data_IF_196400890361
#
_entry.id   IF_196400890361
#
_cell.length_a   1.000
_cell.length_b   1.000
_cell.length_c   1.000
_cell.angle_alpha   90.00
_cell.angle_beta   90.00
_cell.angle_gamma   90.00
#
_symmetry.space_group_name_H-M   'P 1'
#
loop_
_entity.id
_entity.type
_entity.pdbx_description
1 polymer ?
#
# COMPACT_ATOMS: atom_id res chain seq x y z
N UNK A 1 -26.10 2.96 -39.55
CA UNK A 1 -26.47 1.61 -40.41
C UNK A 1 -25.89 0.71 -40.97
N UNK A 2 -25.33 -0.74 -40.88
CA UNK A 2 -24.73 -1.22 -41.64
C UNK A 2 -24.90 -1.37 -43.27
N UNK A 3 -23.76 -1.52 -43.77
CA UNK A 3 -23.68 -1.38 -45.17
C UNK A 3 -24.26 -2.57 -45.53
N UNK A 4 -25.80 -2.58 -46.79
CA UNK A 4 -26.54 -3.91 -47.29
C UNK A 4 -25.05 -5.33 -47.30
N UNK A 5 -24.12 -4.77 -48.13
CA UNK A 5 -22.97 -5.51 -48.98
C UNK A 5 -22.44 -6.21 -47.83
N UNK A 6 -22.22 -5.85 -46.31
CA UNK A 6 -21.61 -6.51 -45.52
C UNK A 6 -22.68 -7.12 -44.12
N UNK A 7 -23.82 -7.20 -44.94
CA UNK A 7 -25.02 -7.92 -43.81
C UNK A 7 -25.18 -9.49 -44.06
N UNK A 8 -24.58 -10.30 -42.73
CA UNK A 8 -24.44 -11.47 -42.75
C UNK A 8 -22.98 -12.03 -43.17
N UNK A 9 -22.06 -11.26 -43.22
CA UNK A 9 -20.65 -11.52 -43.26
C UNK A 9 -19.85 -11.92 -42.05
N UNK A 10 -19.41 -13.35 -41.92
CA UNK A 10 -18.97 -14.07 -40.89
C UNK A 10 -17.59 -13.32 -40.82
N UNK A 11 -16.86 -12.72 -39.56
CA UNK A 11 -15.76 -12.31 -38.95
C UNK A 11 -15.53 -12.78 -37.99
N UNK A 12 -14.07 -12.39 -37.63
CA UNK A 12 -13.33 -13.11 -36.57
C UNK A 12 -12.37 -12.31 -35.89
N UNK A 13 -12.29 -12.54 -34.71
CA UNK A 13 -11.79 -11.77 -33.87
C UNK A 13 -10.98 -12.09 -32.71
N UNK A 14 -10.10 -11.76 -31.93
CA UNK A 14 -9.63 -12.29 -30.01
C UNK A 14 -10.06 -11.31 -29.13
N UNK A 15 -10.90 -11.84 -28.35
CA UNK A 15 -10.94 -11.78 -27.25
C UNK A 15 -10.58 -12.62 -25.74
N UNK A 16 -10.80 -11.57 -25.04
CA UNK A 16 -9.74 -11.60 -23.72
C UNK A 16 -11.38 -12.56 -22.86
N UNK A 17 -10.93 -13.80 -22.45
CA UNK A 17 -12.47 -14.85 -22.13
C UNK A 17 -12.00 -15.09 -20.11
N UNK A 18 -12.65 -14.82 -19.79
CA UNK A 18 -12.07 -14.98 -18.24
C UNK A 18 -12.99 -16.00 -17.80
N UNK A 19 -12.51 -17.36 -17.15
CA UNK A 19 -13.05 -18.41 -16.55
C UNK A 19 -12.60 -18.80 -15.23
N UNK A 20 -13.94 -19.36 -14.44
CA UNK A 20 -13.38 -19.88 -13.30
C UNK A 20 -13.26 -21.29 -13.77
N UNK A 21 -11.93 -21.47 -12.83
CA UNK A 21 -11.72 -22.81 -13.45
C UNK A 21 -11.23 -23.35 -11.44
N UNK A 22 -12.06 -24.29 -11.02
CA UNK A 22 -11.89 -25.11 -9.62
C UNK A 22 -10.07 -26.05 -9.35
N UNK A 23 -9.05 -25.46 -8.76
CA UNK A 23 -8.24 -25.94 -8.70
C UNK A 23 -7.98 -26.63 -7.53
N UNK A 24 -6.90 -27.63 -7.26
CA UNK A 24 -7.02 -28.54 -5.91
C UNK A 24 -5.60 -27.67 -5.39
N UNK A 25 -5.43 -26.77 -4.30
CA UNK A 25 -3.98 -26.28 -3.99
C UNK A 25 -3.91 -26.84 -2.73
N UNK A 26 -2.59 -27.39 -2.74
CA UNK A 26 -1.74 -28.15 -1.42
C UNK A 26 -1.52 -27.39 -0.64
N UNK A 27 -2.01 -27.48 0.92
CA UNK A 27 -1.26 -26.66 1.67
C UNK A 27 0.15 -27.15 2.00
N UNK A 28 1.10 -26.61 3.04
CA UNK A 28 2.27 -26.70 3.58
C UNK A 28 1.78 -27.78 4.66
N UNK A 29 0.86 -27.73 5.44
CA UNK A 29 0.32 -29.19 6.11
C UNK A 29 -0.43 -30.22 5.83
N UNK A 30 -0.06 -30.77 4.17
CA UNK A 30 -0.44 -31.59 3.52
C UNK A 30 -1.91 -31.54 3.12
N UNK A 31 -2.96 -30.82 3.70
CA UNK A 31 -4.14 -30.56 3.41
C UNK A 31 -4.43 -30.14 1.68
N UNK A 32 -5.36 -30.43 1.08
CA UNK A 32 -5.90 -29.67 -0.08
C UNK A 32 -6.98 -29.15 -0.44
N UNK A 33 -7.10 -27.71 -0.78
CA UNK A 33 -8.30 -26.52 -0.61
C UNK A 33 -8.52 -26.83 -1.96
N UNK A 34 -9.54 -26.46 -2.27
CA UNK A 34 -9.90 -26.19 -3.36
C UNK A 34 -10.42 -24.70 -4.07
N UNK A 35 -9.42 -24.35 -4.98
CA UNK A 35 -9.38 -22.78 -4.47
C UNK A 35 -9.77 -22.55 -6.21
N UNK A 36 -10.89 -21.80 -6.28
CA UNK A 36 -11.56 -21.26 -7.62
C UNK A 36 -10.60 -19.98 -7.82
N UNK A 37 -9.65 -20.40 -9.55
CA UNK A 37 -9.17 -19.26 -10.07
C UNK A 37 -9.88 -19.11 -10.99
N UNK A 38 -10.19 -17.59 -11.51
CA UNK A 38 -9.88 -17.06 -12.62
C UNK A 38 -8.87 -16.85 -13.51
N UNK A 39 -8.69 -17.44 -14.83
CA UNK A 39 -8.19 -17.69 -15.47
C UNK A 39 -8.60 -16.95 -17.04
N UNK A 40 -7.78 -16.23 -17.53
CA UNK A 40 -7.85 -15.14 -18.26
C UNK A 40 -7.28 -15.46 -19.95
N UNK A 41 -7.94 -16.15 -20.95
CA UNK A 41 -7.73 -16.78 -22.10
C UNK A 41 -7.42 -15.72 -23.12
N UNK A 42 -7.22 -15.43 -24.70
CA UNK A 42 -7.16 -14.89 -25.67
C UNK A 42 -7.82 -15.68 -26.41
N UNK A 43 -9.26 -16.05 -26.48
CA UNK A 43 -9.83 -16.91 -27.42
C UNK A 43 -10.24 -16.07 -28.98
N UNK A 44 -10.16 -16.88 -29.66
CA UNK A 44 -11.22 -16.66 -31.18
C UNK A 44 -12.23 -17.22 -31.40
N UNK A 45 -12.82 -15.50 -31.61
CA UNK A 45 -14.30 -15.67 -31.79
C UNK A 45 -14.98 -15.27 -32.88
N UNK A 46 -15.74 -15.85 -33.67
CA UNK A 46 -16.50 -16.10 -34.87
C UNK A 46 -17.75 -15.36 -34.56
N UNK A 47 -18.53 -14.61 -35.63
CA UNK A 47 -19.73 -14.43 -35.22
C UNK A 47 -20.13 -13.55 -37.02
N UNK A 48 -21.08 -13.20 -36.64
CA UNK A 48 -21.70 -12.22 -37.66
C UNK A 48 -21.06 -10.68 -37.94
N UNK A 49 -21.21 -9.64 -38.70
CA UNK A 49 -21.10 -8.40 -38.48
C UNK A 49 -21.94 -7.70 -37.61
N UNK A 50 -23.13 -8.03 -37.76
CA UNK A 50 -24.12 -7.24 -36.74
C UNK A 50 -23.78 -7.61 -35.10
N UNK A 51 -23.81 -8.82 -34.87
CA UNK A 51 -23.31 -8.68 -33.88
C UNK A 51 -22.10 -8.35 -33.33
N UNK A 52 -21.08 -8.03 -33.68
CA UNK A 52 -19.95 -7.26 -33.66
C UNK A 52 -20.20 -5.71 -33.75
N UNK A 53 -21.14 -5.01 -34.22
CA UNK A 53 -21.71 -3.78 -34.00
C UNK A 53 -22.75 -4.13 -33.28
N UNK A 54 -23.14 -4.92 -32.82
CA UNK A 54 -24.02 -4.84 -31.32
C UNK A 54 -23.09 -5.12 -29.88
N UNK A 55 -22.44 -5.55 -30.41
CA UNK A 55 -21.58 -5.78 -28.65
C UNK A 55 -20.68 -4.96 -28.80
N UNK A 56 -19.94 -4.11 -30.06
CA UNK A 56 -19.22 -2.63 -29.76
C UNK A 56 -19.92 -1.53 -29.09
N UNK A 57 -21.45 -1.09 -29.89
CA UNK A 57 -22.68 -0.05 -29.42
C UNK A 57 -22.40 -0.40 -28.28
N UNK A 58 -22.74 -1.65 -27.39
CA UNK A 58 -22.67 -2.16 -26.14
C UNK A 58 -21.77 -1.56 -25.21
N UNK A 59 -20.38 -1.67 -25.38
CA UNK A 59 -19.07 -1.47 -25.01
C UNK A 59 -18.38 -0.06 -25.29
N UNK A 60 -19.14 0.50 -26.12
CA UNK A 60 -18.46 1.75 -26.75
C UNK A 60 -18.75 2.92 -25.54
N UNK A 61 -19.82 3.43 -24.60
CA UNK A 61 -20.37 3.86 -23.87
C UNK A 61 -19.12 3.73 -22.34
N UNK A 62 -18.69 2.64 -21.90
CA UNK A 62 -17.88 1.78 -21.16
C UNK A 62 -16.88 2.41 -21.16
N UNK A 63 -16.52 2.44 -22.57
CA UNK A 63 -15.13 2.53 -23.37
C UNK A 63 -14.87 4.18 -23.78
N UNK A 64 -15.89 5.12 -23.58
CA UNK A 64 -15.76 6.15 -24.00
C UNK A 64 -15.55 7.03 -22.26
N UNK A 65 -16.56 6.88 -21.30
CA UNK A 65 -15.99 6.93 -20.46
C UNK A 65 -14.83 6.70 -19.57
N UNK A 66 -14.15 5.67 -19.76
CA UNK A 66 -13.07 4.88 -19.19
C UNK A 66 -11.81 6.07 -20.04
N UNK A 67 -11.81 6.41 -21.39
CA UNK A 67 -11.27 7.27 -21.85
C UNK A 67 -10.83 8.72 -21.35
N UNK A 68 -11.96 9.28 -20.97
CA UNK A 68 -12.52 10.95 -20.81
C UNK A 68 -11.93 10.37 -19.22
N UNK A 69 -11.96 9.35 -18.48
CA UNK A 69 -11.37 9.53 -16.86
C UNK A 69 -9.77 9.26 -17.21
N UNK A 70 -9.36 8.88 -17.77
CA UNK A 70 -7.46 9.06 -18.03
C UNK A 70 -7.04 10.28 -18.43
N UNK A 71 -7.72 10.95 -19.73
CA UNK A 71 -7.55 12.22 -19.82
C UNK A 71 -7.73 12.99 -18.74
N UNK A 72 -8.66 12.88 -18.12
CA UNK A 72 -9.48 13.77 -16.89
C UNK A 72 -8.32 13.73 -15.79
N UNK A 73 -7.72 12.46 -15.23
CA UNK A 73 -6.94 12.26 -13.94
C UNK A 73 -5.23 12.83 -14.95
N UNK A 74 -5.17 12.73 -15.75
CA UNK A 74 -3.87 13.37 -16.36
C UNK A 74 -3.39 14.38 -16.10
N UNK A 75 -4.54 15.60 -16.93
CA UNK A 75 -4.87 16.54 -16.90
C UNK A 75 -4.53 17.10 -14.91
N UNK A 76 -5.69 16.31 -13.90
CA UNK A 76 -5.89 16.86 -12.92
C UNK A 76 -4.17 16.40 -12.17
N UNK A 77 -4.10 15.25 -12.04
CA UNK A 77 -2.67 15.01 -11.39
C UNK A 77 -1.30 15.92 -11.57
N UNK A 78 -1.35 16.68 -13.11
CA UNK A 78 -0.27 17.54 -13.84
C UNK A 78 -0.80 19.00 -13.13
N UNK A 79 -1.65 19.49 -13.31
CA UNK A 79 -2.44 20.25 -12.37
C UNK A 79 -1.76 20.84 -11.15
N UNK A 80 -2.19 19.32 -10.31
CA UNK A 80 -1.51 19.25 -8.79
C UNK A 80 0.02 19.13 -8.77
N UNK A 81 0.41 18.94 -9.58
CA UNK A 81 1.97 19.04 -9.57
C UNK A 81 2.57 20.23 -9.60
N UNK A 82 1.77 20.75 -10.57
CA UNK A 82 1.83 22.53 -10.93
C UNK A 82 1.72 23.37 -9.85
N UNK A 83 1.04 23.40 -8.53
CA UNK A 83 -0.17 24.59 -8.32
C UNK A 83 0.27 24.01 -6.66
N UNK A 84 1.07 23.10 -6.20
CA UNK A 84 1.62 22.27 -4.84
C UNK A 84 2.31 24.27 -3.94
N UNK A 85 1.19 23.96 -2.89
CA UNK A 85 2.07 24.92 -2.06
C UNK A 85 2.98 24.43 -1.37
N UNK A 86 3.48 25.12 -0.40
CA UNK A 86 4.88 24.78 0.31
C UNK A 86 4.56 23.56 1.36
N UNK A 87 3.26 23.46 1.73
CA UNK A 87 2.80 22.49 2.74
C UNK A 87 2.63 21.20 2.36
N UNK A 88 2.83 21.09 0.82
CA UNK A 88 1.72 20.15 0.46
C UNK A 88 2.61 19.29 -0.67
N UNK A 89 2.89 17.77 -0.41
CA UNK A 89 3.45 17.26 -1.14
C UNK A 89 2.62 16.01 -1.75
N UNK A 90 3.48 15.85 -2.86
CA UNK A 90 2.92 14.46 -4.31
C UNK A 90 3.73 13.59 -4.15
N UNK A 91 3.23 11.98 -3.44
CA UNK A 91 3.79 11.01 -3.84
C UNK A 91 3.25 10.06 -5.16
N UNK A 92 4.04 9.85 -6.11
CA UNK A 92 3.95 9.40 -7.16
C UNK A 92 4.63 7.95 -7.09
N UNK A 93 3.58 6.67 -6.89
CA UNK A 93 4.76 5.32 -6.60
C UNK A 93 3.94 4.13 -7.58
N UNK A 94 4.86 3.36 -7.39
CA UNK A 94 4.50 2.00 -8.31
C UNK A 94 5.18 0.61 -7.94
N UNK A 95 4.47 -0.31 -7.85
CA UNK A 95 6.04 -1.89 -7.92
C UNK A 95 6.33 -1.75 -9.45
N UNK A 96 7.87 -1.22 -9.40
CA UNK A 96 8.73 -2.36 -10.37
C UNK A 96 8.14 -3.70 -10.60
N UNK A 97 8.53 -4.32 -11.43
CA UNK A 97 8.94 -5.74 -11.41
C UNK A 97 9.85 -6.00 -11.20
N UNK A 98 9.83 -6.97 -10.13
CA UNK A 98 11.13 -7.56 -9.27
C UNK A 98 12.75 -7.51 -9.89
N UNK A 99 13.36 -7.13 -9.03
CA UNK A 99 15.11 -7.80 -9.98
C UNK A 99 15.50 -9.10 -9.34
N UNK A 100 15.41 -9.46 -10.26
CA UNK A 100 16.37 -10.67 -10.53
C UNK A 100 17.38 -10.82 -10.45
N UNK A 101 18.16 -11.41 -8.85
CA UNK A 101 19.55 -10.71 -8.72
C UNK A 101 20.67 -12.13 -9.64
N UNK A 102 21.59 -11.42 -9.91
CA UNK A 102 22.55 -11.84 -10.95
C UNK A 102 24.44 -11.73 -10.09
N UNK A 103 24.89 -12.86 -10.80
CA UNK A 103 26.19 -12.61 -10.48
C UNK A 103 26.80 -12.31 -11.58
N UNK A 104 28.21 -11.95 -11.72
CA UNK A 104 28.98 -11.23 -13.07
C UNK A 104 29.42 -12.29 -13.75
N UNK A 105 29.95 -13.84 -12.82
CA UNK A 105 30.02 -14.88 -13.36
C UNK A 105 29.55 -16.27 -12.60
N UNK A 106 28.74 -16.48 -13.73
CA UNK A 106 27.85 -17.33 -13.10
C UNK A 106 28.81 -18.75 -12.86
N UNK A 107 28.26 -19.14 -11.71
CA UNK A 107 29.21 -20.49 -11.10
C UNK A 107 27.91 -21.56 -11.36
N UNK A 108 28.78 -22.86 -12.31
CA UNK A 108 28.43 -23.89 -12.25
C UNK A 108 26.70 -24.00 -12.45
N UNK A 109 26.94 -24.08 -10.58
CA UNK A 109 25.72 -24.61 -10.08
C UNK A 109 24.56 -23.69 -10.00
N UNK A 110 24.58 -22.27 -10.42
CA UNK A 110 23.30 -21.25 -10.57
C UNK A 110 23.01 -21.77 -12.15
N UNK A 111 23.12 -22.62 -12.97
CA UNK A 111 23.11 -23.01 -14.00
C UNK A 111 21.89 -23.86 -13.98
N UNK A 112 21.95 -25.09 -13.13
CA UNK A 112 21.25 -25.85 -13.15
C UNK A 112 20.22 -25.51 -11.48
N UNK A 113 20.34 -25.20 -10.70
CA UNK A 113 19.89 -24.84 -9.56
C UNK A 113 19.09 -23.48 -9.36
N UNK A 114 17.67 -23.48 -10.33
CA UNK A 114 16.94 -22.44 -10.30
C UNK A 114 16.39 -21.83 -9.92
N UNK A 115 16.72 -20.61 -9.22
CA UNK A 115 15.70 -19.66 -8.85
C UNK A 115 16.65 -18.32 -8.53
N UNK A 116 17.06 -17.57 -9.36
CA UNK A 116 17.61 -16.27 -9.13
C UNK A 116 16.76 -15.36 -7.72
N UNK A 117 17.63 -15.41 -6.63
CA UNK A 117 17.00 -14.20 -5.47
C UNK A 117 16.13 -13.11 -6.42
N UNK A 118 14.98 -13.14 -6.17
CA UNK A 118 14.18 -11.91 -6.42
C UNK A 118 14.18 -10.83 -5.65
N UNK A 119 14.32 -9.46 -5.99
CA UNK A 119 14.33 -8.38 -4.81
C UNK A 119 13.24 -7.39 -5.21
N UNK A 120 11.99 -6.87 -4.53
CA UNK A 120 10.94 -5.96 -4.39
C UNK A 120 11.33 -4.57 -4.82
N UNK A 121 10.79 -4.01 -5.54
CA UNK A 121 11.41 -2.67 -5.94
C UNK A 121 9.97 -1.55 -6.00
N UNK A 122 9.90 -1.02 -4.63
CA UNK A 122 8.29 -0.48 -4.67
C UNK A 122 9.51 1.47 -5.08
N UNK A 123 8.92 1.69 -6.43
CA UNK A 123 9.54 3.33 -6.93
C UNK A 123 9.03 4.46 -6.89
N UNK A 124 9.38 5.12 -6.82
CA UNK A 124 8.30 6.71 -6.59
C UNK A 124 9.10 7.86 -7.18
N UNK A 125 8.35 8.79 -7.27
CA UNK A 125 8.47 10.60 -7.26
C UNK A 125 7.85 11.44 -6.28
N UNK A 126 8.65 11.92 -5.54
CA UNK A 126 8.18 13.35 -4.75
C UNK A 126 7.96 14.36 -5.42
N UNK A 127 6.80 14.78 -5.67
CA UNK A 127 7.00 16.31 -5.85
C UNK A 127 6.53 17.29 -4.80
N UNK A 128 7.13 18.56 -5.03
CA UNK A 128 7.18 19.62 -4.05
C UNK A 128 6.63 20.84 -4.53
N UNK A 129 6.41 22.21 -3.70
CA UNK A 129 6.34 23.55 -4.51
C UNK A 129 7.82 23.66 -5.61
N UNK A 130 7.04 24.54 -6.27
CA UNK A 130 8.78 25.45 -6.68
C UNK A 130 8.58 24.96 -8.19
N UNK A 131 8.32 23.41 -8.18
CA UNK A 131 8.75 22.43 -9.53
C UNK A 131 9.68 21.22 -8.97
N UNK A 132 10.18 21.72 -7.70
CA UNK A 132 11.26 20.66 -7.00
C UNK A 132 10.71 19.06 -7.37
N UNK A 133 11.70 18.03 -7.02
CA UNK A 133 11.34 16.60 -7.16
C UNK A 133 12.73 16.08 -6.82
N UNK A 134 11.88 14.44 -6.48
CA UNK A 134 13.00 13.32 -5.69
C UNK A 134 12.85 12.73 -5.84
N UNK A 135 13.50 11.56 -6.45
CA UNK A 135 13.27 9.93 -6.82
C UNK A 135 13.77 9.46 -5.90
N UNK A 136 12.79 8.17 -5.55
CA UNK A 136 12.86 7.52 -4.60
C UNK A 136 12.76 6.05 -4.80
N UNK A 137 13.39 4.67 -3.98
CA UNK A 137 12.84 3.71 -4.56
C UNK A 137 13.31 2.77 -2.73
N UNK A 138 12.25 1.89 -2.76
CA UNK A 138 12.82 0.73 -1.22
C UNK A 138 12.79 -0.53 -2.12
N UNK A 139 13.51 -0.77 -1.34
CA UNK A 139 13.98 -2.41 -1.79
C UNK A 139 13.82 -3.33 -0.06
N UNK A 140 13.20 -4.32 -0.73
CA UNK A 140 13.20 -5.93 -0.19
C UNK A 140 13.44 -7.02 -0.16
N UNK A 141 14.07 -7.84 0.29
CA UNK A 141 13.36 -8.90 -0.30
C UNK A 141 12.07 -9.73 0.47
N UNK A 142 11.28 -9.42 0.85
CA UNK A 142 9.89 -9.54 0.73
C UNK A 142 9.30 -9.92 -0.72
N UNK A 143 8.59 -10.33 -1.42
CA UNK A 143 7.96 -10.64 -2.06
C UNK A 143 6.69 -10.49 -1.72
N UNK A 144 6.26 -9.90 -1.21
CA UNK A 144 4.92 -9.42 -0.89
C UNK A 144 4.11 -8.15 -1.61
N UNK A 145 3.37 -7.82 -2.28
CA UNK A 145 2.45 -6.75 -3.09
C UNK A 145 1.94 -6.20 -2.56
N UNK A 146 1.39 -6.84 -1.34
CA UNK A 146 -0.13 -6.39 -0.88
C UNK A 146 0.09 -4.99 -0.33
N UNK A 147 -1.46 -4.42 0.23
CA UNK A 147 -1.45 -3.92 0.95
C UNK A 147 -0.83 -3.62 2.42
N UNK A 148 -0.42 -4.46 2.98
CA UNK A 148 0.54 -3.99 4.50
C UNK A 148 2.15 -3.65 3.58
N UNK A 149 2.53 -4.56 2.78
CA UNK A 149 3.92 -4.65 2.59
C UNK A 149 4.12 -3.04 1.41
N UNK A 150 2.82 -2.51 0.94
CA UNK A 150 2.63 -1.12 0.54
C UNK A 150 3.01 -0.46 1.52
N UNK A 151 2.88 -0.04 2.34
CA UNK A 151 2.64 0.71 3.55
C UNK A 151 3.70 0.32 4.12
N UNK A 152 4.53 -0.79 4.46
CA UNK A 152 5.53 -0.58 5.42
C UNK A 152 6.86 -0.17 4.08
N UNK A 153 6.10 0.12 2.62
CA UNK A 153 7.31 0.43 1.41
C UNK A 153 7.18 1.95 2.23
N UNK A 154 6.18 2.41 2.23
CA UNK A 154 5.57 4.06 2.24
C UNK A 154 6.20 4.42 3.73
N UNK A 155 6.52 3.75 4.55
CA UNK A 155 6.53 4.44 6.32
C UNK A 155 8.18 5.14 6.38
N UNK A 156 9.18 4.56 5.57
CA UNK A 156 11.24 5.27 5.41
C UNK A 156 10.31 6.20 4.55
N UNK A 157 9.73 6.26 3.74
CA UNK A 157 9.55 7.79 2.56
C UNK A 157 8.69 8.69 2.84
N UNK A 158 7.34 8.38 4.55
CA UNK A 158 6.86 9.18 5.02
C UNK A 158 7.75 9.93 5.86
N UNK A 159 8.82 9.06 6.55
CA UNK A 159 9.85 9.49 7.67
C UNK A 159 10.43 10.55 6.68
N UNK A 160 11.76 10.50 5.62
CA UNK A 160 11.93 11.26 5.35
C UNK A 160 11.72 12.31 4.47
N UNK A 161 10.08 12.34 4.26
CA UNK A 161 9.52 13.65 4.08
C UNK A 161 9.05 14.32 5.33
N UNK A 162 9.06 13.83 6.34
CA UNK A 162 8.88 15.01 7.54
C UNK A 162 10.07 15.25 7.71
N UNK A 163 11.18 14.97 7.66
CA UNK A 163 12.49 14.97 8.14
C UNK A 163 13.28 16.01 7.03
N UNK A 164 12.87 15.92 5.96
CA UNK A 164 13.47 16.79 4.77
C UNK A 164 12.35 18.08 4.44
N UNK A 165 11.53 18.02 4.82
CA UNK A 165 10.48 18.70 4.32
C UNK A 165 9.55 19.02 5.33
N UNK A 166 9.55 19.84 6.70
CA UNK A 166 9.02 19.89 8.24
C UNK A 166 7.40 20.87 7.99
N UNK A 167 7.73 21.58 6.95
CA UNK A 167 6.55 22.18 6.41
C UNK A 167 5.68 21.46 5.68
N UNK A 168 5.83 20.54 5.03
CA UNK A 168 4.83 19.06 4.38
C UNK A 168 4.02 18.82 5.56
N UNK A 169 2.47 19.48 5.43
CA UNK A 169 1.48 18.94 6.46
C UNK A 169 0.19 18.29 5.53
N UNK A 170 -0.11 18.48 3.94
CA UNK A 170 -0.54 17.38 2.95
C UNK A 170 0.13 16.76 1.87
N UNK A 171 -0.54 15.10 2.27
CA UNK A 171 0.20 14.73 1.66
C UNK A 171 -0.96 13.76 0.19
N UNK A 172 -0.63 14.24 -1.07
CA UNK A 172 -1.42 13.76 -2.11
C UNK A 172 -0.44 12.66 -2.88
N UNK A 173 -1.27 10.64 -2.52
CA UNK A 173 -0.84 9.61 -3.14
C UNK A 173 -1.09 9.73 -4.24
N UNK A 174 -0.16 8.91 -5.20
CA UNK A 174 -0.88 8.78 -6.60
C UNK A 174 -0.25 7.38 -6.80
N UNK A 175 -0.90 6.56 -7.01
CA UNK A 175 -0.53 4.91 -7.24
C UNK A 175 -1.93 4.69 -8.68
N UNK A 176 -1.30 3.33 -9.40
CA UNK A 176 -2.62 2.55 -9.96
C UNK A 176 -3.93 1.99 -9.26
N UNK A 177 -4.30 1.40 -9.28
CA UNK A 177 -6.19 1.01 -9.25
C UNK A 177 -5.85 -0.68 -8.82
N UNK A 178 -5.01 -1.40 -8.96
CA UNK A 178 -4.90 -2.99 -8.72
C UNK A 178 -5.71 -3.38 -7.05
N UNK A 179 -6.51 -3.85 -6.71
CA UNK A 179 -7.70 -4.36 -5.75
C UNK A 179 -6.65 -5.11 -4.78
N UNK A 180 -5.26 -5.90 -5.48
CA UNK A 180 -4.55 -6.54 -4.63
C UNK A 180 -3.84 -5.55 -3.39
N UNK A 181 -3.42 -4.13 -4.17
CA UNK A 181 -2.01 -4.22 -3.71
C UNK A 181 -2.77 -2.39 -3.17
N UNK A 182 -3.19 -1.46 -4.10
CA UNK A 182 -3.44 -0.14 -3.56
C UNK A 182 -4.81 0.42 -3.05
N UNK A 183 -5.87 -0.39 -3.89
CA UNK A 183 -7.46 -0.23 -3.82
C UNK A 183 -8.02 -0.58 -3.18
N UNK A 184 -7.95 -0.80 -2.14
CA UNK A 184 -8.66 -2.35 -1.05
C UNK A 184 -9.32 -1.41 0.21
N UNK A 185 -9.31 -2.35 1.14
CA UNK A 185 -10.09 -1.70 2.73
C UNK A 185 -9.36 -1.51 3.61
N UNK A 186 -7.99 -2.23 3.16
CA UNK A 186 -6.84 -2.29 4.63
C UNK A 186 -6.04 -1.08 3.87
N UNK A 187 -5.32 -0.90 2.49
CA UNK A 187 -4.87 0.39 2.36
C UNK A 187 -5.71 1.63 2.47
N UNK A 188 -7.49 1.43 2.47
CA UNK A 188 -8.39 2.62 3.35
C UNK A 188 -8.11 2.86 4.55
N UNK A 189 -7.90 2.24 5.04
CA UNK A 189 -8.07 1.70 6.70
C UNK A 189 -6.46 3.06 7.08
N UNK A 190 -5.16 2.14 6.03
CA UNK A 190 -3.91 2.40 6.68
C UNK A 190 -3.61 3.87 5.99
N UNK A 191 -4.53 4.68 5.34
CA UNK A 191 -4.13 5.88 4.20
C UNK A 191 -4.71 7.14 5.28
N UNK A 192 -5.90 6.44 6.09
CA UNK A 192 -6.48 7.36 6.92
C UNK A 192 -5.97 7.24 8.36
N UNK A 193 -5.03 6.89 8.66
CA UNK A 193 -4.05 6.42 9.70
C UNK A 193 -2.67 6.82 9.89
N UNK A 194 -1.81 5.98 8.98
CA UNK A 194 -0.32 6.02 8.81
C UNK A 194 -0.29 7.22 8.84
N UNK A 195 -0.27 8.22 7.50
CA UNK A 195 0.26 9.63 7.38
C UNK A 195 -0.30 10.25 8.69
N UNK A 196 -1.34 10.39 9.38
CA UNK A 196 -1.15 10.98 10.81
C UNK A 196 -0.57 10.96 11.77
N UNK A 197 -0.14 9.86 11.87
CA UNK A 197 0.80 9.36 13.12
C UNK A 197 2.01 9.75 12.93
N UNK A 198 2.37 10.28 11.16
CA UNK A 198 3.34 10.85 11.00
C UNK A 198 3.55 12.13 11.56
N UNK A 199 2.65 12.82 11.37
CA UNK A 199 2.18 14.45 11.25
C UNK A 199 1.66 15.08 10.33
N UNK A 200 1.31 14.04 9.12
CA UNK A 200 0.18 15.15 8.21
C UNK A 200 -1.30 15.16 8.71
N UNK A 201 -1.53 16.46 8.35
CA UNK A 201 -2.99 16.97 8.46
C UNK A 201 -3.87 16.43 7.60
N UNK A 202 -3.89 15.76 6.43
CA UNK A 202 -4.72 15.54 5.44
C UNK A 202 -4.23 14.79 4.66
N UNK A 203 -4.84 13.53 3.96
CA UNK A 203 -4.27 12.50 3.20
C UNK A 203 -5.78 12.80 1.58
N UNK A 204 -4.57 12.72 0.71
CA UNK A 204 -5.94 12.43 -0.53
C UNK A 204 -4.91 11.11 -1.35
N UNK A 205 -5.62 10.27 -1.65
CA UNK A 205 -5.11 8.96 -2.36
C UNK A 205 -5.90 8.72 -4.08
N UNK A 206 -5.15 9.12 -4.80
CA UNK A 206 -5.57 9.57 -6.05
C UNK A 206 -5.56 7.83 -6.99
N UNK A 207 -6.51 6.97 -7.18
CA UNK A 207 -6.31 6.08 -8.13
C UNK A 207 -6.40 6.15 -9.93
N UNK A 208 -4.85 5.80 -10.17
CA UNK A 208 -5.30 6.46 -12.19
C UNK A 208 -6.11 4.80 -12.45
N UNK A 209 -6.60 4.87 -13.57
CA UNK A 209 -7.21 4.37 -14.60
C UNK A 209 -6.67 3.05 -15.04
N UNK A 210 -6.93 1.91 -15.57
CA UNK A 210 -5.99 1.11 -16.52
C UNK A 210 -5.47 1.64 -17.83
N UNK A 211 -4.65 1.00 -17.91
CA UNK A 211 -3.91 1.84 -19.51
C UNK A 211 -4.14 3.00 -19.51
N UNK A 212 -3.44 3.79 -17.91
CA UNK A 212 -2.84 4.67 -17.97
C UNK A 212 -1.73 5.54 -18.81
N UNK A 213 -0.83 4.15 -19.15
CA UNK A 213 0.33 4.24 -19.57
C UNK A 213 0.92 4.32 -18.46
N UNK A 214 2.78 4.44 -19.01
CA UNK A 214 3.71 4.50 -17.82
C UNK A 214 3.93 5.85 -17.39
N UNK A 215 3.76 5.69 -16.07
CA UNK A 215 4.30 6.83 -14.76
C UNK A 215 5.88 7.03 -14.38
N UNK A 216 6.21 8.38 -14.03
CA UNK A 216 7.45 8.72 -13.58
C UNK A 216 8.06 6.91 -12.47
N UNK A 217 7.64 6.81 -11.83
CA UNK A 217 7.91 5.69 -10.85
C UNK A 217 8.37 4.37 -12.19
N UNK A 218 7.93 4.06 -12.95
CA UNK A 218 8.44 3.21 -13.99
C UNK A 218 9.91 3.41 -14.41
N UNK A 219 10.31 4.88 -15.05
CA UNK A 219 11.62 5.27 -15.26
C UNK A 219 12.51 4.99 -14.48
N UNK A 220 12.17 5.21 -12.67
CA UNK A 220 12.90 4.91 -11.84
C UNK A 220 13.06 3.71 -11.38
N UNK A 221 11.94 2.68 -11.61
CA UNK A 221 12.74 1.18 -11.88
C UNK A 221 13.25 0.89 -12.80
N UNK A 222 12.62 1.56 -14.04
CA UNK A 222 13.71 0.67 -15.00
C UNK A 222 15.13 1.58 -15.10
N UNK A 223 15.92 2.79 -14.79
CA UNK A 223 16.94 3.68 -14.53
C UNK A 223 17.56 2.36 -13.25
N UNK A 224 16.98 2.11 -12.46
CA UNK A 224 17.84 1.44 -11.33
C UNK A 224 18.35 -0.06 -11.62
N UNK A 225 17.16 -0.56 -12.17
CA UNK A 225 17.90 -2.13 -12.88
C UNK A 225 18.17 -2.18 -13.71
N UNK A 226 18.68 -1.02 -14.63
CA UNK A 226 19.69 -1.06 -16.02
C UNK A 226 20.70 -0.87 -15.26
N UNK A 227 21.15 -0.09 -14.10
CA UNK A 227 22.32 0.19 -13.70
C UNK A 227 22.77 -1.02 -12.90
N UNK A 228 21.63 -1.83 -11.84
CA UNK A 228 22.35 -2.93 -11.27
C UNK A 228 22.88 -3.75 -12.90
N UNK A 229 22.22 -4.52 -13.65
CA UNK A 229 22.38 -4.92 -14.67
C UNK A 229 23.65 -4.59 -15.16
N UNK A 230 24.24 -3.21 -15.23
CA UNK A 230 25.70 -2.92 -15.65
C UNK A 230 26.42 -3.22 -14.91
N UNK A 231 26.19 -2.95 -13.20
CA UNK A 231 27.61 -3.55 -12.77
C UNK A 231 27.67 -5.05 -12.29
N UNK A 232 26.48 -5.61 -12.79
CA UNK A 232 26.91 -6.91 -12.77
C UNK A 232 27.83 -7.48 -14.15
N UNK A 233 27.34 -6.61 -15.17
CA UNK A 233 28.22 -6.68 -16.54
C UNK A 233 29.71 -6.37 -16.37
N UNK A 234 30.19 -5.69 -15.39
CA UNK A 234 30.99 -4.81 -14.74
C UNK A 234 31.91 -5.56 -13.90
N UNK A 235 31.39 -6.77 -13.40
CA UNK A 235 32.56 -7.80 -12.28
C UNK A 235 31.45 -7.63 -11.36
N UNK A 236 30.63 -7.03 -10.88
CA UNK A 236 29.83 -6.62 -9.56
C UNK A 236 28.91 -8.06 -9.29
N UNK A 237 28.90 -8.50 -8.31
CA UNK A 237 27.81 -9.69 -7.99
C UNK A 237 26.68 -8.79 -6.93
N UNK A 238 25.66 -8.94 -7.43
CA UNK A 238 24.15 -8.52 -6.86
C UNK A 238 23.83 -9.99 -6.43
N UNK A 239 23.94 -10.79 -5.15
CA UNK A 239 22.95 -11.84 -5.07
C UNK A 239 21.94 -11.95 -4.05
N UNK A 240 21.59 -10.76 -3.40
CA UNK A 240 20.54 -10.43 -2.55
C UNK A 240 19.93 -8.76 -2.34
N UNK A 241 19.54 -8.47 -1.99
CA UNK A 241 18.55 -7.33 -1.81
C UNK A 241 19.49 -6.01 -1.00
N UNK A 242 20.35 -6.56 -0.19
CA UNK A 242 21.01 -5.56 0.36
C UNK A 242 22.69 -4.97 -0.14
N UNK A 243 22.84 -6.36 -1.14
CA UNK A 243 23.99 -6.19 -2.25
C UNK A 243 23.44 -5.59 -3.55
N UNK A 244 22.04 -5.43 -3.56
CA UNK A 244 21.61 -4.55 -4.52
C UNK A 244 21.65 -2.88 -4.11
N UNK A 245 20.95 -2.70 -2.72
CA UNK A 245 20.47 -1.44 -2.48
C UNK A 245 22.06 -0.71 -2.25
N UNK A 246 23.33 -1.44 -1.74
CA UNK A 246 24.47 -0.89 -1.02
C UNK A 246 25.46 -0.47 -2.55
N UNK A 247 25.38 -1.44 -3.99
CA UNK A 247 25.67 -1.11 -4.47
C UNK A 247 24.83 0.02 -5.52
N UNK A 248 23.81 0.01 -5.47
CA UNK A 248 23.02 0.94 -5.96
C UNK A 248 22.96 2.73 -5.10
N UNK A 249 23.02 2.38 -3.89
CA UNK A 249 22.94 3.87 -3.27
C UNK A 249 24.53 4.66 -3.18
N UNK A 250 25.50 3.81 -3.90
CA UNK A 250 27.04 4.43 -4.23
C UNK A 250 27.08 5.06 -5.59
N UNK A 251 26.12 4.65 -6.80
CA UNK A 251 26.20 5.29 -8.28
C UNK A 251 24.83 5.79 -8.17
N UNK A 252 23.75 5.84 -7.69
CA UNK A 252 22.69 6.62 -8.20
C UNK A 252 21.97 7.43 -7.34
N UNK A 253 21.75 8.72 -8.19
CA UNK A 253 20.71 9.89 -7.04
C UNK A 253 19.48 9.61 -6.83
N UNK A 254 19.15 8.42 -6.98
CA UNK A 254 17.74 7.79 -6.31
C UNK A 254 18.13 7.87 -4.28
N UNK A 255 16.94 8.54 -3.67
CA UNK A 255 17.03 7.77 -2.59
C UNK A 255 16.13 6.40 -2.13
N UNK A 256 17.49 5.42 -1.55
CA UNK A 256 17.00 4.31 -1.66
C UNK A 256 16.73 3.50 -0.16
N UNK A 257 15.79 3.04 -0.24
CA UNK A 257 15.73 3.15 1.38
C UNK A 257 15.39 1.35 1.62
N UNK A 258 15.87 0.44 2.90
CA UNK A 258 15.64 -0.76 2.99
C UNK A 258 14.32 -1.07 3.73
N UNK A 259 13.66 -1.85 3.21
CA UNK A 259 12.10 -2.22 4.39
C UNK A 259 12.34 -3.69 4.67
N UNK A 260 12.59 -4.08 5.78
CA UNK A 260 12.53 -5.53 5.70
C UNK A 260 11.44 -6.71 6.14
N UNK A 261 11.09 -7.70 6.28
CA UNK A 261 9.88 -8.78 6.44
C UNK A 261 8.82 -8.30 7.62
N UNK A 262 10.24 -7.97 9.03
CA UNK A 262 9.72 -7.90 10.00
C UNK A 262 8.75 -6.12 10.27
N UNK A 263 9.45 -5.43 9.58
CA UNK A 263 8.61 -3.89 9.00
C UNK A 263 7.18 -4.45 8.43
N UNK A 264 7.24 -4.97 8.12
CA UNK A 264 6.07 -5.59 6.57
C UNK A 264 5.11 -6.25 8.25
N UNK A 265 5.79 -7.43 9.17
CA UNK A 265 4.69 -7.95 9.85
C UNK A 265 4.27 -6.44 11.13
N UNK A 266 5.14 -6.00 11.02
CA UNK A 266 4.62 -4.76 12.26
C UNK A 266 3.44 -4.14 12.17
N UNK A 267 3.48 -3.69 10.45
CA UNK A 267 2.46 -3.02 9.82
C UNK A 267 1.33 -4.02 9.59
N UNK A 268 1.01 -5.27 9.61
CA UNK A 268 -0.05 -6.07 9.69
C UNK A 268 -0.53 -6.21 10.46
N UNK A 269 0.06 -5.45 12.11
CA UNK A 269 -0.62 -6.32 12.93
C UNK A 269 -1.47 -4.65 13.38
N UNK A 270 -1.32 -3.86 12.96
CA UNK A 270 -1.46 -2.31 12.79
C UNK A 270 -3.19 -2.45 12.20
N UNK A 271 -3.34 -3.58 11.42
CA UNK A 271 -4.97 -3.71 10.72
C UNK A 271 -5.64 -4.28 11.44
N UNK A 272 -7.16 -3.85 11.69
CA UNK A 272 -7.71 -4.31 12.70
C UNK A 272 -7.72 -5.83 11.76
N UNK A 273 -8.46 -7.28 12.66
CA UNK A 273 -9.00 -8.52 12.02
C UNK A 273 -10.16 -8.00 11.09
N UNK A 274 -11.15 -7.19 11.30
CA UNK A 274 -12.24 -6.96 11.05
C UNK A 274 -12.50 -5.75 10.30
N UNK A 275 -11.79 -5.69 8.90
CA UNK A 275 -12.39 -4.51 8.30
C UNK A 275 -13.97 -4.96 7.20
N UNK A 276 -14.42 -3.89 7.22
CA UNK A 276 -15.64 -3.69 6.56
C UNK A 276 -15.50 -3.09 5.05
N UNK A 277 -15.14 -4.36 3.89
CA UNK A 277 -15.40 -3.37 2.32
C UNK A 277 -15.93 -2.26 2.36
N UNK A 278 -15.48 -1.62 1.76
CA UNK A 278 -16.06 0.13 1.47
C UNK A 278 -17.05 -0.67 -0.12
N UNK A 279 -18.40 -0.59 -0.29
CA UNK A 279 -19.64 -0.85 -1.33
C UNK A 279 -18.67 0.48 -2.37
N UNK A 280 -18.76 -0.45 -3.87
CA UNK A 280 -17.77 0.16 -4.95
C UNK A 280 -16.80 0.57 -4.97
N UNK A 281 -15.87 -0.42 -4.12
CA UNK A 281 -14.63 -0.23 -4.13
C UNK A 281 -14.17 0.04 -5.61
N UNK A 282 -14.25 -0.56 -6.50
CA UNK A 282 -13.68 -0.60 -8.07
C UNK A 282 -13.97 0.89 -8.97
N UNK A 283 -15.00 1.54 -8.03
CA UNK A 283 -15.63 2.87 -8.62
C UNK A 283 -14.78 4.00 -7.90
N UNK A 284 -13.91 3.49 -7.11
CA UNK A 284 -13.14 4.69 -5.84
C UNK A 284 -12.02 4.96 -7.13
N UNK A 285 -12.16 6.45 -7.62
CA UNK A 285 -11.14 7.10 -7.78
C UNK A 285 -10.16 7.85 -7.27
N UNK A 286 -10.86 8.62 -6.19
CA UNK A 286 -9.92 9.19 -5.24
C UNK A 286 -10.39 8.74 -3.46
N UNK A 287 -9.51 8.47 -2.96
CA UNK A 287 -9.74 8.58 -1.48
C UNK A 287 -9.68 9.88 -0.57
N UNK A 288 -10.15 10.48 0.00
CA UNK A 288 -9.76 12.22 0.63
C UNK A 288 -9.86 12.10 2.16
N UNK A 289 -8.99 11.94 3.25
CA UNK A 289 -9.09 12.06 4.60
C UNK A 289 -8.72 13.60 5.32
N UNK A 290 -9.53 13.72 6.05
CA UNK A 290 -9.59 15.43 6.57
C UNK A 290 -8.69 15.28 7.94
N UNK A 291 -9.26 13.97 8.71
CA UNK A 291 -9.11 13.30 9.66
C UNK A 291 -8.64 12.00 9.68
N UNK A 292 -8.27 12.04 11.23
CA UNK A 292 -7.82 10.33 11.19
C UNK A 292 -8.82 9.81 11.75
N UNK A 293 -9.16 8.41 10.99
CA UNK A 293 -9.73 7.01 10.99
C UNK A 293 -10.20 6.91 12.11
N UNK A 294 -11.32 6.86 12.61
CA UNK A 294 -12.24 6.66 14.00
C UNK A 294 -11.95 5.40 14.58
N UNK A 295 -10.37 4.38 14.16
CA UNK A 295 -10.03 3.37 14.53
C UNK A 295 -8.81 3.40 14.87
N UNK A 296 -8.30 4.58 15.08
CA UNK A 296 -6.97 4.04 15.65
C UNK A 296 -7.07 4.24 17.14
N UNK A 297 -6.53 3.09 17.57
CA UNK A 297 -6.67 2.71 19.19
C UNK A 297 -4.72 2.74 18.63
N UNK A 298 -4.51 3.81 20.10
CA UNK A 298 -3.05 3.91 20.60
C UNK A 298 -2.75 3.05 21.78
N UNK A 299 -1.31 3.00 22.12
CA UNK A 299 -1.42 2.69 23.20
C UNK A 299 -0.49 3.72 24.11
N UNK A 300 -0.97 4.77 25.17
CA UNK A 300 -0.06 5.45 25.67
C UNK A 300 0.60 5.23 26.93
N UNK A 301 2.12 5.98 27.46
CA UNK A 301 2.48 5.77 28.59
C UNK A 301 2.05 6.66 29.23
N UNK A 302 1.59 6.53 30.51
CA UNK A 302 1.18 7.83 31.67
C UNK A 302 2.09 7.43 32.78
N UNK A 303 3.04 8.02 33.80
CA UNK A 303 3.42 7.53 34.42
C UNK A 303 3.53 6.29 35.00
N UNK A 304 4.43 5.43 33.66
CA UNK A 304 5.06 4.11 33.58
C UNK A 304 3.88 2.92 33.52
N UNK A 305 2.68 3.50 33.53
CA UNK A 305 1.61 2.38 33.26
C UNK A 305 1.02 2.71 31.71
N UNK A 306 0.65 1.99 31.41
CA UNK A 306 -0.03 1.49 29.54
C UNK A 306 -1.22 1.64 29.60
N UNK A 307 -1.77 2.39 29.25
CA UNK A 307 -3.54 2.80 28.64
C UNK A 307 -3.60 2.89 27.22
N UNK A 308 -4.38 1.56 26.70
CA UNK A 308 -5.34 1.55 24.96
C UNK A 308 -6.00 3.13 25.33
N UNK A 309 -6.29 3.20 23.90
CA UNK A 309 -7.47 4.04 23.84
C UNK A 309 -7.58 4.73 22.39
N UNK A 310 -8.67 5.35 21.88
CA UNK A 310 -9.27 5.89 20.60
C UNK A 310 -8.61 6.88 20.55
N UNK A 311 -8.16 7.66 19.01
CA UNK A 311 -8.05 8.45 18.95
C UNK A 311 -8.82 9.14 18.71
N UNK A 312 -9.04 10.65 19.67
CA UNK A 312 -10.64 11.39 18.88
C UNK A 312 -10.71 13.10 18.11
N UNK A 313 -9.06 12.75 18.79
CA UNK A 313 -8.86 13.88 17.57
C UNK A 313 -7.12 14.30 17.95
N UNK A 314 -6.78 14.76 16.65
CA UNK A 314 -5.10 14.92 16.48
C UNK A 314 -4.66 17.21 15.99
N UNK A 315 -4.13 17.36 17.06
CA UNK A 315 -4.14 18.98 17.36
C UNK A 315 -2.17 18.76 16.70
N UNK A 316 -1.61 19.58 15.69
CA UNK A 316 -0.81 19.56 15.81
C UNK A 316 0.52 18.20 16.38
N UNK A 317 0.67 17.98 16.85
CA UNK A 317 1.60 16.78 17.36
C UNK A 317 1.13 16.19 19.00
N UNK A 318 0.07 16.99 19.12
CA UNK A 318 -0.69 15.96 20.86
C UNK A 318 -2.12 15.66 19.83
N UNK A 319 -2.55 14.38 20.54
CA UNK A 319 -3.12 12.80 20.34
C UNK A 319 -4.43 13.75 22.05
N UNK A 320 -5.36 13.61 21.30
CA UNK A 320 -6.78 13.74 22.27
C UNK A 320 -6.82 12.16 22.42
N UNK A 321 -6.95 11.29 23.37
CA UNK A 321 -7.52 10.12 23.08
C UNK A 321 -8.21 9.88 24.43
N UNK A 322 -9.22 9.16 23.91
CA UNK A 322 -9.95 8.31 25.19
C UNK A 322 -9.57 6.93 25.19
N UNK A 323 -9.23 7.39 26.62
CA UNK A 323 -8.08 5.96 27.21
C UNK A 323 -8.98 4.97 28.03
N UNK A 324 -9.20 3.83 27.70
CA UNK A 324 -9.73 3.02 28.84
C UNK A 324 -8.88 2.65 30.27
N UNK A 325 -9.50 2.46 31.10
CA UNK A 325 -9.06 2.35 32.08
C UNK A 325 -8.21 0.65 32.38
N UNK A 326 -7.05 0.41 33.10
CA UNK A 326 -6.63 -0.55 33.62
C UNK A 326 -7.21 -1.20 34.74
N UNK A 327 -8.02 -2.22 34.59
CA UNK A 327 -8.88 -3.57 35.42
C UNK A 327 -8.01 -4.81 36.01
N UNK A 328 -6.89 -4.75 35.73
CA UNK A 328 -5.69 -6.04 35.80
C UNK A 328 -4.86 -6.43 34.43
N UNK A 329 -3.61 -7.39 34.86
CA UNK A 329 -2.87 -7.50 33.57
C UNK A 329 -4.09 -7.70 31.93
N UNK A 330 -3.64 -6.98 31.20
CA UNK A 330 -4.07 -6.79 29.55
C UNK A 330 -5.69 -7.06 29.70
N UNK A 331 -5.98 -6.41 31.22
CA UNK A 331 -7.71 -5.78 31.07
C UNK A 331 -7.86 -4.85 31.36
N UNK A 332 -8.87 -4.25 30.29
CA UNK A 332 -9.31 -2.68 29.97
C UNK A 332 -10.88 -2.87 29.84
N UNK A 333 -11.42 -1.51 30.45
CA UNK A 333 -13.00 -1.06 30.45
C UNK A 333 -13.15 0.72 30.29
N UNK A 334 -13.89 0.74 29.28
CA UNK A 334 -14.71 2.31 29.32
C UNK A 334 -15.38 2.31 30.80
N UNK A 335 -15.05 3.74 30.97
CA UNK A 335 -15.77 4.17 32.46
C UNK A 335 -17.36 4.11 31.80
N UNK A 336 -17.72 3.84 33.10
CA UNK A 336 -19.33 3.94 33.01
C UNK A 336 -19.82 5.18 32.87
N UNK A 337 -19.40 5.73 33.33
CA UNK A 337 -19.67 7.51 33.56
C UNK A 337 -18.76 8.21 33.25
N UNK A 338 -18.41 9.10 32.16
CA UNK A 338 -17.40 9.59 31.15
C UNK A 338 -17.62 11.20 32.10
N UNK A 339 -16.36 11.65 32.86
CA UNK A 339 -16.61 12.90 33.31
C UNK A 339 -15.91 14.35 31.90
N UNK A 340 -16.55 15.48 32.00
CA UNK A 340 -16.04 16.57 31.24
C UNK A 340 -14.61 16.75 31.36
N UNK A 341 -13.91 16.05 30.54
CA UNK A 341 -12.19 15.93 30.76
C UNK A 341 -11.56 14.62 30.46
N UNK A 342 -11.82 13.39 30.51
CA UNK A 342 -11.94 11.76 30.39
C UNK A 342 -11.02 11.49 29.35
N UNK A 343 -10.75 12.89 28.10
CA UNK A 343 -10.37 12.69 26.85
C UNK A 343 -8.62 12.93 26.92
N UNK A 344 -7.91 12.84 27.62
CA UNK A 344 -6.79 13.39 27.91
C UNK A 344 -5.76 13.94 26.05
N UNK A 345 -4.87 14.76 26.72
CA UNK A 345 -4.00 14.95 25.26
C UNK A 345 -2.95 14.61 25.66
N UNK A 346 -1.89 13.62 24.72
CA UNK A 346 -1.12 12.85 24.99
C UNK A 346 -0.10 13.45 24.05
N UNK A 347 1.44 13.82 24.05
CA UNK A 347 2.21 14.41 22.96
C UNK A 347 2.86 13.01 22.60
N UNK A 348 3.04 13.07 21.27
CA UNK A 348 3.68 12.22 20.28
C UNK A 348 4.81 10.88 21.32
N UNK A 349 5.34 11.68 22.07
CA UNK A 349 6.17 10.65 22.44
C UNK A 349 5.53 9.95 23.55
N UNK A 350 4.48 10.33 24.30
CA UNK A 350 3.88 9.59 25.29
C UNK A 350 3.42 8.21 24.39
N UNK A 351 3.16 8.38 23.16
CA UNK A 351 2.45 6.98 22.18
C UNK A 351 3.81 5.97 22.35
N UNK A 352 3.05 4.75 22.88
CA UNK A 352 4.27 3.57 23.33
C UNK A 352 3.85 2.72 21.64
N UNK A 353 2.99 2.44 21.10
CA UNK A 353 2.22 1.78 20.00
C UNK A 353 1.18 2.03 19.51
N UNK A 354 0.58 1.45 18.35
CA UNK A 354 -0.39 0.91 17.76
C UNK A 354 -1.17 0.05 17.98
N UNK A 355 -2.26 -0.26 18.22
CA UNK A 355 -2.76 -2.00 18.52
C UNK A 355 -4.18 -1.71 17.70
N UNK A 356 -4.92 -2.88 17.21
CA UNK A 356 -5.85 -3.44 16.30
C UNK A 356 -6.95 -2.65 17.58
N UNK A 357 -8.17 -2.77 17.30
CA UNK A 357 -9.02 -2.58 18.51
C UNK A 357 -9.37 -3.89 19.76
N UNK A 358 -9.00 -3.66 21.09
CA UNK A 358 -8.86 -4.12 21.90
C UNK A 358 -10.47 -5.11 21.94
N UNK A 359 -10.29 -6.66 22.10
CA UNK A 359 -11.27 -7.59 21.71
C UNK A 359 -11.84 -7.57 23.36
N UNK A 360 -13.32 -7.82 23.37
CA UNK A 360 -14.27 -7.98 24.58
C UNK A 360 -13.88 -9.32 25.53
N UNK A 361 -13.09 -9.14 26.60
CA UNK A 361 -12.75 -9.61 27.32
C UNK A 361 -13.77 -10.80 28.13
N UNK A 362 -15.04 -10.40 27.87
CA UNK A 362 -15.91 -11.26 28.41
C UNK A 362 -17.19 -10.84 28.05
N UNK A 363 -18.32 -11.52 27.90
CA UNK A 363 -19.36 -12.23 26.89
C UNK A 363 -20.19 -10.31 27.02
N UNK A 364 -20.18 -10.08 27.89
CA UNK A 364 -20.78 -8.70 28.12
C UNK A 364 -20.52 -7.39 27.77
N UNK A 365 -18.80 -7.95 27.39
CA UNK A 365 -18.34 -6.61 26.60
C UNK A 365 -18.09 -5.53 27.15
N UNK A 366 -18.12 -5.39 28.52
CA UNK A 366 -17.88 -4.42 29.32
C UNK A 366 -16.30 -4.19 29.93
N UNK A 367 -15.19 -5.27 29.32
CA UNK A 367 -13.89 -5.41 29.78
C UNK A 367 -13.48 -5.65 28.68
N UNK A 368 -12.25 -5.35 27.84
CA UNK A 368 -11.39 -5.41 26.62
C UNK A 368 -10.28 -5.97 26.91
N UNK A 369 -9.26 -6.54 25.99
CA UNK A 369 -8.43 -7.03 25.77
C UNK A 369 -7.82 -7.04 24.87
N UNK A 370 -6.04 -6.54 25.02
CA UNK A 370 -5.54 -6.67 23.64
C UNK A 370 -4.75 -8.07 23.53
N UNK A 371 -4.14 -8.07 22.56
CA UNK A 371 -4.15 -9.59 21.97
C UNK A 371 -2.75 -9.81 22.63
N UNK A 372 -2.58 -11.03 23.00
CA UNK A 372 -1.66 -11.62 23.90
C UNK A 372 -0.53 -11.59 23.39
N UNK A 373 -0.22 -11.46 22.43
CA UNK A 373 0.67 -11.61 21.37
C UNK A 373 1.46 -10.36 20.91
N UNK A 374 0.53 -8.91 21.09
CA UNK A 374 1.44 -7.72 21.21
C UNK A 374 1.79 -7.37 22.61
N UNK A 375 0.54 -7.24 23.66
CA UNK A 375 0.92 -7.45 24.74
C UNK A 375 2.06 -7.74 25.33
N UNK A 376 2.53 -9.20 25.24
CA UNK A 376 4.07 -9.84 25.50
C UNK A 376 4.96 -8.35 24.89
N UNK A 377 5.14 -7.72 24.09
CA UNK A 377 5.88 -6.90 23.23
C UNK A 377 6.13 -5.60 24.26
N UNK A 378 5.53 -5.30 25.40
CA UNK A 378 5.40 -4.46 26.36
C UNK A 378 5.86 -4.74 27.54
N UNK A 379 5.64 -6.57 27.93
CA UNK A 379 6.27 -7.05 29.29
C UNK A 379 8.12 -7.18 29.00
N UNK A 380 8.11 -7.32 28.16
CA UNK A 380 9.62 -7.81 27.54
C UNK A 380 10.63 -6.79 28.20
N UNK A 381 9.79 -5.06 28.44
CA UNK A 381 10.58 -3.96 28.46
C UNK A 381 11.40 -3.93 30.15
N UNK A 382 10.31 -5.04 31.08
CA UNK A 382 10.21 -4.82 32.79
C UNK A 382 11.54 -5.47 33.05
N UNK A 383 12.39 -6.12 32.50
CA UNK A 383 13.83 -6.88 32.48
C UNK A 383 15.21 -6.02 32.62
N UNK A 384 14.65 -5.15 32.21
CA UNK A 384 15.56 -3.62 32.77
C UNK A 384 15.77 -3.13 34.13
N UNK A 385 15.28 -3.44 35.59
CA UNK A 385 16.64 -3.04 36.28
C UNK A 385 16.84 -3.38 37.27
#
# INVERSE_FOLDING_TARGET
MIDPDTKNNIVSWNEWVTRTTAFTKKQSDGTSTVVDAKNTTLEKKVASTEKLVELTNNDLPRFSIHLYNIAHQFTRIKELKQSLAEDQVVVHFDYSENYNCKWSKEIKDTHFGGCHKQVTLHTGVLYFSEGQSEAFTTVSSCLRHDAVATWAHLDPVLEHIKTSHPSAKNIHLVSDGPTSQYRNKVSFYLASTVPFMKGFKSVTWNFTEASHGKGAPDGVGGALKNLADRLVAYGTDIPDAEALLHNLSKQSSVKLFKVTEEKVETYRELVPPSLKTVQGTLKVHQLVSTDPGWAMVLVVEYDGDLYPGTVTQIVEDQFEVDTMNCAGENRFFYPSIGFPGDKVWYFRDNIKDMIPEPMPATSSARHFSVAAEIWAKWRRGEERR
#
